data_IF_683824101587
#
_entry.id   IF_683824101587
#
_cell.length_a   1.000
_cell.length_b   1.000
_cell.length_c   1.000
_cell.angle_alpha   90.00
_cell.angle_beta   90.00
_cell.angle_gamma   90.00
#
_symmetry.space_group_name_H-M   'P 1'
#
loop_
_entity.id
_entity.type
_entity.pdbx_description
1 polymer ?
#
# COMPACT_ATOMS: atom_id res chain seq x y z
N UNK A 1 -22.70 -62.74 -16.34
CA UNK A 1 -22.51 -62.14 -15.29
C UNK A 1 -21.28 -61.17 -15.90
N UNK A 2 -21.83 -60.15 -16.08
CA UNK A 2 -20.61 -58.80 -15.96
C UNK A 2 -20.71 -57.99 -15.03
N UNK A 3 -19.81 -58.11 -14.37
CA UNK A 3 -19.73 -57.19 -12.96
C UNK A 3 -19.36 -56.08 -13.05
N UNK A 4 -20.12 -54.54 -13.00
CA UNK A 4 -20.32 -53.05 -13.20
C UNK A 4 -19.51 -52.29 -12.36
N UNK A 5 -17.76 -52.57 -12.57
CA UNK A 5 -17.41 -51.56 -11.28
C UNK A 5 -17.53 -50.28 -11.32
N UNK A 6 -18.02 -50.23 -9.92
CA UNK A 6 -18.30 -48.33 -9.86
C UNK A 6 -17.28 -47.42 -9.20
N UNK A 7 -16.42 -46.44 -10.39
CA UNK A 7 -15.86 -45.91 -10.03
C UNK A 7 -16.19 -44.93 -9.31
N UNK A 8 -15.75 -44.84 -7.75
CA UNK A 8 -16.18 -43.79 -6.89
C UNK A 8 -14.90 -42.29 -7.32
N UNK A 9 -15.74 -41.29 -8.09
CA UNK A 9 -15.26 -40.01 -7.98
C UNK A 9 -14.65 -39.70 -6.67
N UNK A 10 -14.11 -39.43 -6.43
CA UNK A 10 -12.91 -38.21 -5.48
C UNK A 10 -13.19 -37.08 -5.48
N UNK A 11 -14.21 -36.24 -5.26
CA UNK A 11 -14.25 -35.00 -4.78
C UNK A 11 -13.19 -34.39 -3.67
N UNK A 12 -12.12 -33.72 -4.38
CA UNK A 12 -11.58 -32.65 -3.65
C UNK A 12 -11.83 -31.74 -3.34
N UNK A 13 -12.64 -31.86 -2.22
CA UNK A 13 -12.66 -30.13 -1.77
C UNK A 13 -11.28 -29.38 -1.47
N UNK A 14 -11.38 -28.61 -1.85
CA UNK A 14 -10.29 -27.34 -1.54
C UNK A 14 -10.45 -26.79 0.26
N UNK A 15 -10.43 -26.65 1.12
CA UNK A 15 -10.01 -26.11 1.71
C UNK A 15 -9.92 -24.50 1.56
N UNK A 16 -10.47 -23.39 1.61
CA UNK A 16 -9.65 -22.01 1.18
C UNK A 16 -9.18 -21.16 2.72
N UNK A 17 -7.99 -21.40 2.64
CA UNK A 17 -7.34 -20.46 4.13
C UNK A 17 -7.59 -19.29 3.97
N UNK A 18 -8.37 -18.58 5.47
CA UNK A 18 -8.21 -16.91 5.39
C UNK A 18 -7.37 -16.59 5.06
N UNK A 19 -7.09 -15.46 3.72
CA UNK A 19 -5.96 -14.67 3.65
C UNK A 19 -5.90 -13.25 4.87
N UNK A 20 -4.85 -13.14 5.43
CA UNK A 20 -4.79 -12.60 6.53
C UNK A 20 -4.26 -11.09 5.82
N UNK A 21 -5.05 -9.94 5.73
CA UNK A 21 -5.11 -8.82 5.55
C UNK A 21 -3.96 -8.15 6.24
N UNK A 22 -2.57 -7.94 5.67
CA UNK A 22 -1.53 -7.11 6.42
C UNK A 22 -1.48 -5.82 5.94
N UNK A 23 -1.79 -5.38 7.28
CA UNK A 23 -2.04 -3.56 6.63
C UNK A 23 -0.75 -2.96 6.24
N UNK A 24 -1.31 -2.77 5.34
CA UNK A 24 -0.07 -1.40 4.47
C UNK A 24 0.72 -0.58 5.28
N UNK A 25 1.72 -0.13 4.68
CA UNK A 25 2.70 0.66 5.54
C UNK A 25 3.02 1.91 4.52
N UNK A 26 2.80 2.97 4.78
CA UNK A 26 2.92 4.39 4.28
C UNK A 26 4.40 5.22 4.73
N UNK A 27 4.99 5.14 4.46
CA UNK A 27 6.18 6.58 5.01
C UNK A 27 5.92 7.75 3.81
N UNK A 28 5.85 8.71 4.48
CA UNK A 28 5.15 10.35 3.97
C UNK A 28 6.19 10.97 4.23
N UNK A 29 6.89 11.99 3.20
CA UNK A 29 8.06 13.10 3.68
C UNK A 29 7.19 14.37 3.10
N UNK A 30 7.02 15.30 3.74
CA UNK A 30 5.92 16.41 3.90
C UNK A 30 6.81 17.29 4.61
N UNK A 31 6.29 19.03 4.39
CA UNK A 31 6.82 20.24 4.59
C UNK A 31 5.94 20.57 6.20
N UNK A 32 6.48 20.81 7.04
CA UNK A 32 5.65 21.04 8.38
C UNK A 32 4.72 21.98 8.38
N UNK A 33 4.77 22.89 7.25
CA UNK A 33 3.81 24.18 7.03
C UNK A 33 2.68 23.60 6.04
N UNK A 34 2.71 22.22 5.33
CA UNK A 34 1.48 21.69 4.73
C UNK A 34 0.59 21.45 5.18
N UNK A 35 -0.41 22.14 5.51
CA UNK A 35 -1.43 21.47 6.07
C UNK A 35 -2.52 20.81 5.40
N UNK A 36 -2.55 20.37 4.44
CA UNK A 36 -3.37 19.58 3.42
C UNK A 36 -2.53 17.80 3.32
N UNK A 37 -1.44 18.30 3.77
CA UNK A 37 -0.26 16.99 4.02
C UNK A 37 -0.89 16.16 4.90
N UNK A 38 -0.81 17.00 5.98
CA UNK A 38 -1.34 16.63 7.33
C UNK A 38 -2.56 15.91 7.29
N UNK A 39 -3.74 16.53 6.77
CA UNK A 39 -4.79 15.51 6.85
C UNK A 39 -4.86 14.63 5.84
N UNK A 40 -4.21 14.56 4.89
CA UNK A 40 -3.93 13.20 4.37
C UNK A 40 -3.59 12.07 4.64
N UNK A 41 -2.44 12.38 5.62
CA UNK A 41 -1.30 11.83 6.74
C UNK A 41 -2.52 11.02 7.67
N UNK A 42 -3.06 11.80 8.28
CA UNK A 42 -4.54 11.28 9.04
C UNK A 42 -5.72 10.49 8.23
N UNK A 43 -5.91 10.66 7.37
CA UNK A 43 -7.19 9.56 6.72
C UNK A 43 -6.35 8.69 5.74
N UNK A 44 -4.61 8.71 5.94
CA UNK A 44 -4.23 7.18 5.37
C UNK A 44 -4.30 6.14 6.71
N UNK A 45 -4.02 6.73 8.29
CA UNK A 45 -3.94 6.31 9.65
C UNK A 45 -5.61 5.86 9.55
N UNK A 46 -6.52 6.77 9.52
CA UNK A 46 -8.07 6.25 9.54
C UNK A 46 -8.49 4.73 8.70
N UNK A 47 -8.25 4.63 7.26
CA UNK A 47 -8.28 3.41 6.60
C UNK A 47 -6.91 2.64 6.78
N UNK A 48 -6.32 2.41 8.48
CA UNK A 48 -5.82 1.76 8.80
C UNK A 48 -4.16 1.44 8.58
N UNK A 49 -3.56 2.54 7.57
CA UNK A 49 -2.36 1.97 7.00
C UNK A 49 -1.30 2.29 8.35
N UNK A 50 -0.61 1.72 8.52
CA UNK A 50 1.13 2.11 9.60
C UNK A 50 1.98 2.95 8.82
N UNK A 51 1.18 4.58 8.93
CA UNK A 51 2.36 5.54 8.38
C UNK A 51 3.03 6.01 9.48
N UNK A 52 4.58 6.36 8.69
CA UNK A 52 5.23 7.21 9.15
C UNK A 52 5.64 8.29 8.39
N UNK A 53 5.16 9.51 9.50
CA UNK A 53 5.05 10.49 9.33
C UNK A 53 6.68 11.78 8.80
N UNK A 54 7.05 12.04 8.40
CA UNK A 54 8.52 12.62 8.06
C UNK A 54 8.62 13.87 7.61
N UNK A 55 8.05 14.93 8.82
CA UNK A 55 8.08 16.28 8.30
C UNK A 55 9.75 16.38 8.30
N UNK A 56 10.19 17.34 7.08
CA UNK A 56 11.12 17.34 6.67
C UNK A 56 11.39 19.21 6.21
N UNK A 57 12.65 19.68 6.11
CA UNK A 57 12.48 20.83 5.93
C UNK A 57 12.88 21.23 4.14
N UNK A 58 12.88 19.67 3.67
CA UNK A 58 12.50 19.78 2.37
C UNK A 58 12.41 18.01 1.80
N UNK A 59 11.54 17.89 1.02
CA UNK A 59 10.84 17.07 0.19
C UNK A 59 11.71 16.48 -1.02
N UNK A 60 12.82 17.26 -1.50
CA UNK A 60 13.15 17.31 -3.02
C UNK A 60 14.04 15.80 -2.88
N UNK A 61 15.11 16.11 -1.57
CA UNK A 61 15.99 14.62 -1.26
C UNK A 61 14.96 12.86 -1.71
N UNK A 62 14.00 13.24 -1.12
CA UNK A 62 13.48 11.94 -1.26
C UNK A 62 12.10 11.76 -1.92
N UNK A 63 12.25 12.65 -3.13
CA UNK A 63 11.79 12.50 -4.76
C UNK A 63 12.95 12.06 -5.59
N UNK A 64 14.03 12.64 -5.46
CA UNK A 64 15.18 11.82 -6.42
C UNK A 64 15.52 10.49 -5.53
N UNK A 65 15.65 9.73 -4.25
CA UNK A 65 15.70 8.93 -4.23
C UNK A 65 14.41 7.85 -4.30
N UNK A 66 13.38 7.93 -4.92
CA UNK A 66 11.81 7.37 -5.62
C UNK A 66 12.55 7.36 -6.91
N UNK A 67 12.87 7.98 -7.34
CA UNK A 67 13.00 8.53 -8.80
C UNK A 67 11.50 8.87 -9.63
N UNK A 68 11.04 9.78 -8.60
CA UNK A 68 9.93 10.67 -9.24
C UNK A 68 10.31 11.54 -10.12
N UNK A 69 9.55 11.32 -11.59
CA UNK A 69 9.26 12.51 -12.66
C UNK A 69 9.15 13.88 -12.41
N UNK A 70 9.61 14.45 -12.61
CA UNK A 70 9.87 16.05 -12.56
C UNK A 70 8.07 16.37 -12.83
N UNK A 71 7.39 15.93 -13.61
CA UNK A 71 6.03 16.37 -14.26
C UNK A 71 5.17 16.00 -13.38
N UNK A 72 5.37 14.98 -12.35
CA UNK A 72 4.42 14.41 -11.64
C UNK A 72 4.69 14.88 -10.14
N UNK A 73 5.50 15.36 -9.61
CA UNK A 73 5.53 16.71 -8.28
C UNK A 73 4.62 17.07 -7.46
N UNK A 74 4.46 16.92 -6.57
CA UNK A 74 3.25 17.36 -5.77
C UNK A 74 3.70 18.41 -4.44
N UNK A 75 3.26 18.34 -3.52
CA UNK A 75 3.54 19.02 -1.83
C UNK A 75 4.04 18.15 -1.41
N UNK A 76 3.70 16.85 -1.26
CA UNK A 76 4.58 15.27 -0.64
C UNK A 76 4.98 14.22 -1.30
N UNK A 77 5.79 13.57 -0.81
CA UNK A 77 6.16 12.80 -1.33
C UNK A 77 5.89 11.33 -0.49
N UNK A 78 5.89 9.75 -0.83
CA UNK A 78 5.13 8.96 -0.25
C UNK A 78 5.82 7.55 -0.95
N UNK A 79 5.90 6.94 0.34
CA UNK A 79 6.21 5.14 -0.42
C UNK A 79 5.59 4.23 0.50
N UNK A 80 4.56 3.68 -0.33
CA UNK A 80 3.65 2.67 0.21
C UNK A 80 3.69 1.35 0.04
N UNK A 81 3.98 0.31 0.92
CA UNK A 81 4.14 -1.58 0.45
C UNK A 81 5.38 -1.60 0.73
N UNK A 82 6.55 -0.35 0.44
CA UNK A 82 7.97 -0.23 0.33
C UNK A 82 8.34 -0.54 -0.84
N UNK A 83 7.53 0.16 -1.72
CA UNK A 83 8.01 0.12 -3.32
C UNK A 83 7.60 1.71 -3.97
N UNK A 84 5.80 1.28 -3.69
CA UNK A 84 5.04 2.22 -4.05
C UNK A 84 5.33 3.81 -3.88
N UNK A 85 6.21 4.68 -5.09
CA UNK A 85 5.73 6.43 -5.06
C UNK A 85 4.67 6.38 -5.22
N UNK A 86 4.38 7.52 -4.63
CA UNK A 86 2.85 8.17 -4.30
C UNK A 86 3.55 9.68 -4.15
N UNK A 87 2.95 10.74 -4.72
CA UNK A 87 2.40 12.20 -5.17
C UNK A 87 1.35 12.98 -5.31
N UNK A 88 1.24 13.97 -4.49
CA UNK A 88 -0.10 14.08 -4.09
C UNK A 88 -1.11 14.31 -3.52
N UNK A 89 -2.58 15.21 -4.02
CA UNK A 89 -3.55 14.47 -2.88
C UNK A 89 -4.23 13.64 -3.84
N UNK A 90 -4.03 12.25 -2.87
CA UNK A 90 -4.70 11.53 -3.55
C UNK A 90 -5.56 10.59 -2.38
#
# INVERSE_FOLDING_TARGET
MAAVVARRSLFLVAAATPASAQRLTAEVWRDPQCGCCAGWVEHLRAEGFVVTDRVVPSVAPFRRMLGTPADLLSCHAARVGGWLAVEGHV
#
